data_IF_887789505405
#
_entry.id   IF_887789505405
#
_cell.length_a   1.000
_cell.length_b   1.000
_cell.length_c   1.000
_cell.angle_alpha   90.00
_cell.angle_beta   90.00
_cell.angle_gamma   90.00
#
_symmetry.space_group_name_H-M   'P 1'
#
loop_
_entity.id
_entity.type
_entity.pdbx_description
1 polymer ?
#
# COMPACT_ATOMS: atom_id res chain seq x y z
N UNK A 1 -11.03 23.41 2.32
CA UNK A 1 -9.76 23.46 2.12
C UNK A 1 -9.24 22.66 2.83
N UNK A 2 -8.82 21.42 2.53
CA UNK A 2 -8.79 20.69 4.05
C UNK A 2 -7.29 20.29 3.68
N UNK A 3 -6.29 20.57 4.26
CA UNK A 3 -5.33 20.59 4.05
C UNK A 3 -4.17 19.31 4.53
N UNK A 4 -4.11 18.31 4.26
CA UNK A 4 -3.78 17.18 4.06
C UNK A 4 -2.10 17.26 5.26
N UNK A 5 -2.42 16.84 6.66
CA UNK A 5 -1.27 16.75 7.50
C UNK A 5 -0.91 15.27 7.25
N UNK A 6 0.67 15.40 7.33
CA UNK A 6 1.44 14.09 6.86
C UNK A 6 2.56 13.80 8.76
N UNK A 7 2.24 13.22 9.51
CA UNK A 7 2.38 12.58 10.70
C UNK A 7 3.50 11.35 10.77
N UNK A 8 5.11 12.15 10.54
CA UNK A 8 5.56 10.42 10.94
C UNK A 8 5.90 10.54 12.14
N UNK A 9 6.11 8.86 11.99
CA UNK A 9 6.45 8.08 13.81
C UNK A 9 7.60 7.27 13.59
N UNK A 10 8.51 6.99 14.44
CA UNK A 10 9.31 6.65 14.47
C UNK A 10 9.23 5.33 15.06
N UNK A 11 10.31 4.08 14.69
CA UNK A 11 9.97 2.92 15.58
C UNK A 11 11.13 2.90 16.99
N UNK A 12 10.23 3.27 18.05
CA UNK A 12 10.68 3.32 19.27
C UNK A 12 9.62 2.04 19.95
N UNK A 13 10.43 1.76 20.91
CA UNK A 13 9.63 0.82 22.10
C UNK A 13 8.26 1.64 22.85
N UNK A 14 7.59 1.70 22.89
CA UNK A 14 6.29 2.17 23.08
C UNK A 14 6.42 2.85 24.79
N UNK A 15 7.44 1.80 25.64
CA UNK A 15 7.49 2.10 26.75
C UNK A 15 8.38 3.81 27.15
N UNK A 16 9.08 4.17 26.15
CA UNK A 16 9.67 5.55 26.39
C UNK A 16 8.74 6.53 27.08
N UNK A 17 7.47 6.50 27.17
CA UNK A 17 6.86 7.89 27.11
C UNK A 17 5.37 8.06 28.56
N UNK A 18 5.89 6.59 29.48
CA UNK A 18 4.95 6.31 30.53
C UNK A 18 5.23 5.68 31.52
N UNK A 19 6.08 6.46 32.61
CA UNK A 19 5.95 5.96 33.86
C UNK A 19 6.38 4.45 34.51
N UNK A 20 7.63 4.71 35.67
CA UNK A 20 7.98 3.56 36.26
C UNK A 20 6.78 2.47 36.71
N UNK A 21 6.79 1.44 36.03
CA UNK A 21 6.02 -0.07 36.93
C UNK A 21 6.44 -0.90 36.73
N UNK A 22 6.88 -1.80 37.50
CA UNK A 22 8.02 -3.00 37.60
C UNK A 22 6.65 -3.98 37.10
N UNK A 23 7.06 -4.78 35.99
CA UNK A 23 6.63 -6.04 35.34
C UNK A 23 6.12 -5.58 33.75
N UNK A 24 6.71 -4.70 32.83
CA UNK A 24 6.72 -4.79 31.93
C UNK A 24 7.21 -6.02 30.59
N UNK A 25 6.41 -7.03 30.98
CA UNK A 25 6.26 -7.96 29.49
C UNK A 25 5.60 -7.72 28.30
N UNK A 26 5.69 -6.76 27.67
CA UNK A 26 5.21 -6.50 26.90
C UNK A 26 6.18 -5.81 25.74
N UNK A 27 6.98 -6.72 24.70
CA UNK A 27 7.55 -6.36 23.71
C UNK A 27 6.92 -5.57 22.50
N UNK A 28 6.27 -4.82 23.07
CA UNK A 28 5.11 -4.40 21.70
C UNK A 28 6.37 -3.10 21.32
N UNK A 29 6.13 -3.09 19.92
CA UNK A 29 6.68 -1.98 19.15
C UNK A 29 5.57 -1.01 18.55
N UNK A 30 5.73 0.36 18.70
CA UNK A 30 4.71 1.31 18.13
C UNK A 30 3.75 1.20 16.91
N UNK A 31 4.85 0.67 15.84
CA UNK A 31 4.26 0.17 14.48
C UNK A 31 4.19 -0.99 14.53
N UNK A 32 2.95 -1.46 13.34
CA UNK A 32 2.35 -2.50 13.45
C UNK A 32 3.39 -3.30 12.32
N UNK A 33 2.94 -4.77 12.69
CA UNK A 33 4.24 -5.47 12.06
C UNK A 33 4.35 -5.43 10.14
N UNK A 34 3.05 -5.16 9.81
CA UNK A 34 3.14 -4.62 7.94
C UNK A 34 3.34 -3.39 7.91
N UNK A 35 3.79 -2.58 8.76
CA UNK A 35 4.16 -1.25 8.49
C UNK A 35 6.36 -1.52 9.11
N UNK A 36 6.64 -2.29 9.44
CA UNK A 36 8.00 -2.59 9.84
C UNK A 36 8.11 -3.69 8.72
N UNK A 37 7.27 -4.38 8.20
CA UNK A 37 7.48 -5.21 7.04
C UNK A 37 6.39 -5.66 6.17
N UNK A 38 6.06 -5.00 4.72
CA UNK A 38 5.18 -5.42 3.53
C UNK A 38 5.91 -6.71 3.43
N UNK A 39 4.94 -7.99 3.14
CA UNK A 39 4.61 -9.28 2.76
C UNK A 39 4.53 -8.51 1.58
N UNK A 40 5.41 -8.89 0.25
CA UNK A 40 4.87 -8.36 -0.73
C UNK A 40 3.56 -9.65 -0.85
N UNK A 41 2.33 -9.47 -1.75
CA UNK A 41 0.79 -9.61 -2.19
C UNK A 41 0.79 -11.44 -2.69
N UNK A 42 2.49 -11.77 -2.98
CA UNK A 42 2.57 -12.71 -3.74
C UNK A 42 3.64 -13.65 -3.18
N UNK A 43 4.03 -15.40 -3.20
CA UNK A 43 5.05 -15.64 -2.87
C UNK A 43 6.29 -15.28 -4.07
N UNK A 44 7.41 -15.56 -3.36
CA UNK A 44 8.48 -14.94 -4.46
C UNK A 44 8.87 -16.12 -5.23
N UNK A 45 8.41 -16.06 -6.16
CA UNK A 45 8.50 -17.27 -7.11
C UNK A 45 9.74 -16.99 -8.45
N UNK A 46 10.40 -17.52 -8.75
CA UNK A 46 11.31 -17.44 -9.38
C UNK A 46 10.37 -17.54 -10.99
N UNK A 47 11.25 -17.03 -11.99
CA UNK A 47 10.17 -17.28 -13.73
C UNK A 47 10.41 -18.99 -14.54
N UNK A 48 11.69 -19.33 -13.52
CA UNK A 48 11.31 -20.69 -14.08
C UNK A 48 10.39 -21.88 -13.26
N UNK A 49 9.96 -21.52 -12.10
CA UNK A 49 9.27 -22.28 -11.26
C UNK A 49 7.81 -21.82 -11.13
N UNK A 50 7.28 -20.98 -12.01
CA UNK A 50 5.86 -20.94 -12.64
C UNK A 50 5.50 -21.67 -13.72
N UNK A 51 4.40 -22.16 -13.77
CA UNK A 51 3.80 -23.27 -14.79
C UNK A 51 3.13 -22.47 -15.59
N UNK A 52 2.65 -22.89 -16.29
CA UNK A 52 1.97 -22.41 -17.78
C UNK A 52 1.12 -21.53 -17.37
N UNK A 53 -0.13 -21.70 -16.17
CA UNK A 53 -1.15 -21.77 -15.96
C UNK A 53 -0.66 -20.22 -15.46
N UNK A 54 -0.11 -20.56 -14.12
CA UNK A 54 0.45 -19.17 -13.24
C UNK A 54 1.06 -17.95 -14.29
N UNK A 55 1.73 -18.62 -15.71
CA UNK A 55 1.83 -17.41 -16.79
C UNK A 55 0.85 -16.86 -17.35
N UNK A 56 -0.50 -17.43 -17.61
CA UNK A 56 -1.33 -16.75 -18.37
C UNK A 56 -2.02 -15.89 -17.35
N UNK A 57 -2.59 -16.40 -15.83
CA UNK A 57 -3.26 -16.20 -15.37
C UNK A 57 -2.29 -14.79 -14.46
N UNK A 58 -1.27 -14.56 -14.25
CA UNK A 58 -0.21 -13.14 -14.59
C UNK A 58 -0.34 -12.89 -15.37
N UNK A 59 -0.53 -12.86 -16.59
CA UNK A 59 -0.67 -12.00 -17.64
C UNK A 59 -2.11 -11.32 -17.87
N UNK A 60 -3.21 -12.29 -17.75
CA UNK A 60 -4.56 -11.48 -17.44
C UNK A 60 -4.71 -10.45 -16.38
N UNK A 61 -4.13 -10.81 -15.39
CA UNK A 61 -3.79 -9.86 -13.96
C UNK A 61 -3.75 -8.60 -14.24
N UNK A 62 -2.05 -8.62 -15.39
CA UNK A 62 -1.76 -7.48 -15.71
C UNK A 62 -2.20 -6.82 -16.79
N UNK A 63 -3.21 -7.45 -17.94
CA UNK A 63 -3.96 -6.75 -18.92
C UNK A 63 -4.76 -6.30 -18.15
N UNK A 64 -5.96 -6.57 -16.97
CA UNK A 64 -7.26 -6.27 -16.54
C UNK A 64 -6.33 -4.97 -15.46
N UNK A 65 -5.83 -5.17 -14.89
CA UNK A 65 -5.56 -3.55 -14.19
C UNK A 65 -4.68 -2.24 -15.07
N UNK A 66 -4.21 -2.70 -16.23
CA UNK A 66 -4.04 -2.26 -17.31
C UNK A 66 -4.83 -0.99 -17.80
N UNK A 67 -6.34 -1.79 -18.36
CA UNK A 67 -7.33 -1.53 -18.67
C UNK A 67 -8.02 -0.52 -17.49
N UNK A 68 -7.72 -1.26 -16.22
CA UNK A 68 -8.13 -0.04 -15.27
C UNK A 68 -7.77 1.27 -15.10
N UNK A 69 -6.37 0.94 -15.08
CA UNK A 69 -5.35 2.41 -15.16
C UNK A 69 -5.76 3.60 -16.24
N UNK A 70 -5.91 3.28 -17.84
CA UNK A 70 -6.46 3.55 -18.80
C UNK A 70 -7.59 4.35 -18.90
N UNK A 71 -8.55 3.01 -18.13
CA UNK A 71 -10.27 3.99 -18.26
C UNK A 71 -10.50 4.53 -17.20
N UNK A 72 -9.58 4.61 -15.63
CA UNK A 72 -9.40 5.76 -14.62
C UNK A 72 -8.67 7.22 -15.44
N UNK A 73 -7.47 6.98 -16.06
CA UNK A 73 -7.27 8.37 -16.64
C UNK A 73 -8.01 8.87 -17.78
N UNK A 74 -8.69 8.47 -18.60
CA UNK A 74 -9.41 8.85 -19.77
C UNK A 74 -11.09 9.89 -18.59
N UNK A 75 -11.33 8.57 -17.37
CA UNK A 75 -12.20 9.32 -16.92
C UNK A 75 -11.47 10.67 -15.87
N UNK A 76 -10.55 10.72 -15.64
CA UNK A 76 -9.98 11.57 -14.88
C UNK A 76 -9.64 12.84 -16.16
N UNK A 77 -8.97 12.67 -16.98
CA UNK A 77 -8.99 13.62 -18.14
C UNK A 77 -10.39 14.32 -18.70
N UNK A 78 -11.41 13.35 -18.88
CA UNK A 78 -12.65 13.70 -19.29
C UNK A 78 -12.99 15.01 -17.94
N UNK A 79 -13.25 14.18 -16.65
CA UNK A 79 -13.82 15.33 -15.46
C UNK A 79 -12.81 16.84 -15.30
N UNK A 80 -11.75 16.42 -15.66
CA UNK A 80 -10.74 17.82 -16.16
C UNK A 80 -11.25 18.89 -17.18
N UNK A 81 -11.66 18.11 -18.06
CA UNK A 81 -11.85 18.98 -19.33
C UNK A 81 -13.73 19.54 -19.26
N UNK A 82 -14.59 18.46 -18.29
CA UNK A 82 -15.47 19.21 -18.35
C UNK A 82 -15.21 20.16 -17.32
N UNK A 83 -14.20 19.97 -16.31
CA UNK A 83 -14.40 20.88 -15.42
C UNK A 83 -13.60 22.43 -15.74
N UNK A 84 -13.23 22.20 -16.53
CA UNK A 84 -12.73 23.69 -17.86
C UNK A 84 -14.08 24.32 -18.40
N UNK A 85 -14.71 23.29 -19.11
CA UNK A 85 -15.85 23.99 -19.97
C UNK A 85 -16.96 24.72 -18.75
N UNK A 86 -17.02 23.90 -17.73
CA UNK A 86 -17.88 24.36 -16.72
C UNK A 86 -17.33 25.97 -15.73
N UNK A 87 -16.13 25.88 -15.80
CA UNK A 87 -15.86 27.23 -15.29
C UNK A 87 -15.22 29.03 -16.22
#
# INVERSE_FOLDING_TARGET
>A
HIDAQVKVISNAPAIQVEEILLVHQLEASQLAPKEVHEKNRKELKGESEHTTADKHKSRLEKKTKQQECYAKENVCSEKLLNKVIAS
#
